data_IF_506700301453
#
_entry.id   IF_506700301453
#
_cell.length_a   1.000
_cell.length_b   1.000
_cell.length_c   1.000
_cell.angle_alpha   90.00
_cell.angle_beta   90.00
_cell.angle_gamma   90.00
#
_symmetry.space_group_name_H-M   'P 1'
#
loop_
_entity.id
_entity.type
_entity.pdbx_description
1 polymer ?
#
# COMPACT_ATOMS: atom_id res chain seq x y z
N UNK A 1 -0.13 6.59 18.93
CA UNK A 1 -0.87 7.51 18.58
C UNK A 1 -0.54 8.98 17.68
N UNK A 2 -1.39 9.51 16.46
CA UNK A 2 -1.27 10.09 15.19
C UNK A 2 -0.25 10.78 15.71
N UNK A 3 0.78 11.29 15.22
CA UNK A 3 1.22 12.52 14.88
C UNK A 3 0.30 13.70 14.88
N UNK A 4 0.28 14.68 15.82
CA UNK A 4 -0.57 16.16 15.79
C UNK A 4 -0.60 16.79 14.05
N UNK A 5 0.81 16.46 13.48
CA UNK A 5 1.25 17.43 12.88
C UNK A 5 0.28 16.63 11.59
N UNK A 6 0.38 15.04 11.49
CA UNK A 6 -0.48 13.95 10.21
C UNK A 6 -1.80 14.51 10.30
N UNK A 7 -2.19 14.56 11.84
CA UNK A 7 -3.68 14.65 11.58
C UNK A 7 -4.41 15.98 11.66
N UNK A 8 -3.77 16.69 11.92
CA UNK A 8 -3.80 18.57 11.01
C UNK A 8 -3.81 18.61 9.45
N UNK A 9 -2.56 17.92 8.84
CA UNK A 9 -2.47 17.95 7.60
C UNK A 9 -3.81 17.37 6.85
N UNK A 10 -4.16 16.03 7.30
CA UNK A 10 -5.09 15.46 6.68
C UNK A 10 -6.55 16.17 6.54
N UNK A 11 -7.05 16.84 7.75
CA UNK A 11 -8.23 17.73 7.81
C UNK A 11 -7.96 18.94 7.19
N UNK A 12 -6.73 20.01 7.10
CA UNK A 12 -7.01 20.62 6.37
C UNK A 12 -6.88 20.21 4.54
N UNK A 13 -6.28 19.17 4.67
CA UNK A 13 -6.15 18.32 3.42
C UNK A 13 -7.69 18.21 2.62
N UNK A 14 -8.83 18.18 3.90
CA UNK A 14 -10.44 17.66 3.09
C UNK A 14 -10.31 16.11 3.35
N UNK A 15 -9.34 15.95 4.23
CA UNK A 15 -9.58 14.03 4.55
C UNK A 15 -10.89 13.99 5.84
N UNK A 16 -11.49 13.11 5.12
CA UNK A 16 -12.76 12.65 6.03
C UNK A 16 -12.57 11.27 6.85
N UNK A 17 -12.26 10.95 7.88
CA UNK A 17 -11.79 10.06 8.86
C UNK A 17 -13.25 9.68 9.93
N UNK A 18 -13.90 8.83 10.07
CA UNK A 18 -15.25 9.18 10.86
C UNK A 18 -15.14 7.15 11.57
N UNK A 19 -15.08 7.49 12.79
CA UNK A 19 -15.76 6.31 13.83
C UNK A 19 -14.57 5.47 13.62
N UNK A 20 -13.15 5.62 12.87
CA UNK A 20 -11.90 4.92 13.31
C UNK A 20 -11.08 5.88 13.49
N UNK A 21 -9.51 5.30 14.71
CA UNK A 21 -8.53 5.75 14.86
C UNK A 21 -7.25 4.98 14.58
N UNK A 22 -6.01 5.80 14.38
CA UNK A 22 -4.78 4.50 14.60
C UNK A 22 -4.78 3.92 15.72
N UNK A 23 -4.40 2.67 15.55
CA UNK A 23 -4.00 1.81 17.08
C UNK A 23 -2.62 0.68 16.78
N UNK A 24 -2.53 0.30 17.96
CA UNK A 24 -1.74 -0.90 18.08
C UNK A 24 -2.89 -2.34 18.15
N UNK A 25 -2.63 -3.06 16.65
CA UNK A 25 -3.23 -4.68 16.11
C UNK A 25 -2.98 -5.76 16.95
N UNK A 26 -3.47 -6.79 16.92
CA UNK A 26 -2.04 -8.16 17.51
C UNK A 26 -0.80 -8.14 16.56
N UNK A 27 -0.20 -8.87 17.08
CA UNK A 27 0.97 -8.70 16.54
C UNK A 27 1.66 -7.97 16.57
N UNK A 28 0.91 -6.79 17.56
CA UNK A 28 2.20 -5.19 17.40
C UNK A 28 1.90 -4.54 16.37
N UNK A 29 1.75 -4.53 15.12
CA UNK A 29 1.89 -4.20 14.13
C UNK A 29 0.57 -2.82 14.29
N UNK A 30 0.75 -1.67 13.44
CA UNK A 30 0.06 -0.26 13.54
C UNK A 30 -0.85 -1.02 12.54
N UNK A 31 -2.40 -0.52 13.07
CA UNK A 31 -3.16 -0.76 12.05
C UNK A 31 -4.79 0.76 12.73
N UNK A 32 -5.89 0.06 12.01
CA UNK A 32 -7.48 0.67 12.14
C UNK A 32 -8.23 0.10 13.42
N UNK A 33 -8.35 1.16 14.55
CA UNK A 33 -9.47 0.53 15.21
C UNK A 33 -10.77 1.00 15.41
N UNK A 34 -12.00 0.59 15.32
CA UNK A 34 -13.18 1.45 15.77
C UNK A 34 -13.25 2.18 17.20
N UNK A 35 -14.04 2.96 16.87
CA UNK A 35 -13.93 3.89 17.93
C UNK A 35 -15.59 3.67 18.22
N UNK A 36 -16.31 2.99 17.93
CA UNK A 36 -17.85 2.34 17.49
C UNK A 36 -18.41 1.40 17.08
N UNK A 37 -19.38 1.33 17.15
CA UNK A 37 -19.86 -0.42 16.54
C UNK A 37 -20.33 0.23 15.13
N UNK A 38 -20.22 0.28 14.14
CA UNK A 38 -19.67 0.65 12.66
C UNK A 38 -20.63 -0.51 11.53
N UNK A 39 -21.43 0.13 11.33
CA UNK A 39 -22.32 -1.03 10.18
C UNK A 39 -21.89 -1.10 8.76
N UNK A 40 -22.55 -1.78 8.00
CA UNK A 40 -22.05 -2.50 6.76
C UNK A 40 -21.89 -0.88 5.87
N UNK A 41 -21.32 -0.38 4.81
CA UNK A 41 -21.64 0.46 3.97
C UNK A 41 -21.17 2.07 4.10
N UNK A 42 -20.61 2.11 5.41
CA UNK A 42 -20.52 3.53 6.07
C UNK A 42 -19.68 3.48 5.75
N UNK A 43 -19.19 4.78 4.95
CA UNK A 43 -17.89 5.61 4.95
C UNK A 43 -17.13 5.79 6.12
N UNK A 44 -15.95 5.48 5.79
CA UNK A 44 -15.02 5.60 7.23
C UNK A 44 -14.15 6.54 6.71
N UNK A 45 -13.40 6.17 5.33
CA UNK A 45 -12.13 7.28 4.95
C UNK A 45 -12.62 7.48 3.83
N UNK A 46 -12.51 9.21 3.32
CA UNK A 46 -12.24 9.44 2.01
C UNK A 46 -11.33 10.45 1.91
N UNK A 47 -10.10 10.94 1.60
CA UNK A 47 -9.23 11.11 1.10
C UNK A 47 -9.11 11.69 -0.12
N UNK A 48 -9.03 13.27 -0.56
CA UNK A 48 -9.06 13.82 -1.47
C UNK A 48 -7.80 13.69 -2.29
N UNK A 49 -8.19 13.44 -3.56
CA UNK A 49 -6.36 13.18 -4.87
C UNK A 49 -5.73 14.09 -4.43
N UNK A 50 -6.02 15.20 -4.19
CA UNK A 50 -4.84 16.32 -3.54
C UNK A 50 -3.63 15.30 -2.73
N UNK A 51 -4.30 14.89 -1.73
CA UNK A 51 -3.11 14.37 -0.32
C UNK A 51 -2.68 12.96 -0.78
N UNK A 52 -3.39 12.07 -2.40
CA UNK A 52 -2.68 11.30 -2.94
C UNK A 52 -1.32 11.37 -2.87
N UNK A 53 -0.41 10.74 -3.13
CA UNK A 53 0.92 10.34 -3.90
C UNK A 53 0.78 9.24 -5.18
N UNK A 54 0.93 10.03 -6.02
CA UNK A 54 0.78 9.17 -6.97
C UNK A 54 1.41 9.91 -8.62
N UNK A 55 1.16 8.84 -9.63
CA UNK A 55 1.82 9.71 -10.85
C UNK A 55 0.88 10.84 -11.27
N UNK A 56 -0.18 11.16 -10.72
CA UNK A 56 -1.16 12.51 -10.92
C UNK A 56 -0.16 13.26 -10.71
N UNK A 57 -0.14 13.30 -9.22
CA UNK A 57 1.27 14.06 -8.25
C UNK A 57 2.37 14.29 -9.20
N UNK A 58 2.96 13.53 -8.94
CA UNK A 58 4.34 13.19 -10.14
C UNK A 58 4.69 14.07 -11.17
N UNK A 59 3.28 14.10 -12.17
CA UNK A 59 3.22 15.12 -12.90
C UNK A 59 2.64 16.53 -12.62
N UNK A 60 2.21 16.92 -11.95
CA UNK A 60 2.25 18.38 -11.39
C UNK A 60 3.55 18.52 -10.56
N UNK A 61 4.53 17.89 -10.05
CA UNK A 61 5.72 18.24 -9.54
C UNK A 61 6.69 18.74 -10.70
N UNK A 62 6.84 19.97 -11.52
CA UNK A 62 7.50 20.46 -12.47
C UNK A 62 9.03 20.08 -12.75
N UNK A 63 10.10 19.91 -11.47
CA UNK A 63 11.57 19.45 -11.42
C UNK A 63 11.64 17.37 -11.47
N UNK A 64 10.40 16.85 -10.95
CA UNK A 64 10.59 15.67 -11.31
C UNK A 64 10.12 15.34 -12.58
N UNK A 65 9.05 15.79 -13.04
CA UNK A 65 8.38 15.72 -14.66
C UNK A 65 9.74 16.25 -15.60
N UNK A 66 10.46 16.83 -15.54
CA UNK A 66 11.69 17.40 -16.13
C UNK A 66 12.29 16.30 -16.31
N UNK A 67 13.22 16.05 -14.45
CA UNK A 67 14.17 15.03 -14.32
C UNK A 67 13.24 13.47 -15.51
N UNK A 68 12.13 13.27 -15.12
CA UNK A 68 11.82 12.21 -15.66
C UNK A 68 11.77 11.97 -17.42
N UNK A 69 11.48 13.23 -17.86
CA UNK A 69 11.10 13.33 -19.33
C UNK A 69 13.13 13.17 -19.89
N UNK A 70 14.04 13.77 -19.28
CA UNK A 70 15.31 13.78 -19.44
C UNK A 70 15.89 12.40 -19.07
N UNK A 71 15.47 11.40 -18.65
CA UNK A 71 15.78 9.72 -19.04
C UNK A 71 15.87 9.20 -20.02
N UNK A 72 15.71 9.76 -21.02
CA UNK A 72 15.48 9.10 -22.38
C UNK A 72 15.69 7.35 -23.10
N UNK A 73 14.28 6.84 -22.89
CA UNK A 73 13.74 6.01 -23.51
C UNK A 73 14.30 4.64 -22.92
N UNK A 74 14.91 4.65 -21.85
CA UNK A 74 14.04 3.64 -20.86
C UNK A 74 13.00 3.76 -20.38
N UNK A 75 12.32 2.39 -20.51
CA UNK A 75 10.66 2.34 -20.37
C UNK A 75 10.77 1.84 -18.74
N UNK A 76 10.45 3.25 -17.96
CA UNK A 76 10.51 3.01 -16.46
C UNK A 76 8.87 2.37 -16.20
N UNK A 77 8.86 1.54 -15.39
CA UNK A 77 7.98 0.67 -15.13
C UNK A 77 6.98 1.83 -14.06
N UNK A 78 5.65 2.01 -14.22
CA UNK A 78 4.73 3.00 -13.48
C UNK A 78 5.47 2.96 -12.09
N UNK A 79 5.59 1.67 -11.08
CA UNK A 79 5.92 1.32 -10.04
C UNK A 79 7.13 2.29 -9.47
N UNK A 80 8.00 2.42 -10.33
CA UNK A 80 9.31 2.46 -9.84
C UNK A 80 9.76 4.27 -10.31
N UNK A 81 8.56 4.65 -11.52
CA UNK A 81 8.18 5.93 -11.58
C UNK A 81 7.53 6.45 -10.44
N UNK A 82 6.81 6.14 -9.14
CA UNK A 82 6.00 6.11 -8.07
C UNK A 82 7.02 6.43 -7.16
N UNK A 83 7.94 5.13 -7.36
CA UNK A 83 9.19 5.25 -5.94
C UNK A 83 9.91 6.16 -6.02
N UNK A 84 10.28 6.72 -7.41
CA UNK A 84 11.38 7.77 -7.37
C UNK A 84 10.45 9.21 -6.98
N UNK A 85 9.27 9.42 -7.66
CA UNK A 85 8.58 10.10 -7.06
C UNK A 85 8.65 10.73 -5.21
N UNK A 86 8.09 9.19 -4.62
CA UNK A 86 8.20 9.32 -3.14
C UNK A 86 9.76 9.25 -2.92
N UNK A 87 11.38 9.22 -2.92
CA UNK A 87 12.06 9.45 -3.02
C UNK A 87 12.72 11.10 -3.40
N UNK A 88 11.69 11.61 -4.22
CA UNK A 88 12.20 13.19 -4.49
C UNK A 88 11.47 14.03 -3.57
N UNK A 89 9.91 13.28 -2.89
CA UNK A 89 9.20 14.00 -1.96
C UNK A 89 10.25 14.30 -0.73
N UNK A 90 10.35 13.04 -0.56
CA UNK A 90 11.71 13.11 0.73
C UNK A 90 12.94 13.59 1.02
N UNK A 91 13.37 13.92 -0.26
CA UNK A 91 14.39 14.58 -0.24
C UNK A 91 14.18 15.97 -0.42
N UNK A 92 12.61 16.95 -0.35
CA UNK A 92 13.05 17.83 -0.34
C UNK A 92 12.65 18.29 1.24
N UNK A 93 12.73 17.33 2.34
CA UNK A 93 12.83 17.27 3.69
C UNK A 93 11.64 18.24 4.19
N UNK A 94 11.83 19.26 5.30
CA UNK A 94 10.62 19.90 5.38
C UNK A 94 9.20 20.84 4.27
N UNK A 95 10.08 20.93 3.00
CA UNK A 95 9.59 21.38 1.52
C UNK A 95 8.40 20.81 1.28
N UNK A 96 8.33 19.14 1.53
CA UNK A 96 7.79 18.99 1.03
C UNK A 96 6.10 18.52 1.45
N UNK A 97 5.25 19.21 0.34
CA UNK A 97 3.74 18.80 0.64
C UNK A 97 3.47 17.67 1.34
N UNK A 98 3.74 16.57 1.52
CA UNK A 98 3.33 14.85 2.11
C UNK A 98 4.25 14.75 3.13
N UNK A 99 5.38 15.50 3.79
CA UNK A 99 6.28 15.44 4.72
C UNK A 99 5.20 14.80 6.22
N UNK A 100 4.18 15.32 7.18
CA UNK A 100 3.26 14.59 7.27
C UNK A 100 3.01 13.34 7.18
N UNK A 101 2.52 12.94 5.80
CA UNK A 101 2.64 11.17 5.68
C UNK A 101 3.76 10.55 5.50
N UNK A 102 4.82 11.25 5.05
CA UNK A 102 6.60 10.30 4.76
C UNK A 102 6.65 10.01 6.07
N UNK A 103 6.72 11.16 7.48
CA UNK A 103 7.26 10.84 8.55
C UNK A 103 6.38 9.25 9.26
N UNK A 104 5.20 9.18 8.82
CA UNK A 104 4.13 8.38 9.00
C UNK A 104 4.69 6.71 8.69
N UNK A 105 5.93 6.27 7.49
CA UNK A 105 5.86 5.68 6.90
C UNK A 105 6.82 4.63 7.61
N UNK A 106 6.68 3.13 7.57
CA UNK A 106 7.86 2.25 8.51
C UNK A 106 9.23 2.77 7.71
N UNK A 107 9.71 2.35 8.74
CA UNK A 107 11.66 2.40 8.76
C UNK A 107 12.22 0.98 8.03
N UNK A 108 10.84 0.24 8.27
CA UNK A 108 11.87 -1.05 7.93
C UNK A 108 10.45 -2.14 7.70
N UNK A 109 11.04 -2.85 6.44
CA UNK A 109 9.94 -3.65 6.01
C UNK A 109 9.92 -5.27 5.83
N UNK A 110 9.32 -6.10 5.54
CA UNK A 110 9.41 -7.91 5.31
C UNK A 110 9.51 -8.04 4.45
N UNK A 111 9.49 -7.56 3.46
CA UNK A 111 9.58 -7.59 1.76
C UNK A 111 11.08 -8.39 1.71
N UNK A 112 10.41 -9.44 0.43
CA UNK A 112 11.96 -10.59 0.26
C UNK A 112 13.27 -9.79 -0.26
N UNK A 113 13.15 -8.50 -0.30
CA UNK A 113 14.63 -7.95 0.04
C UNK A 113 15.36 -7.74 0.82
N UNK A 114 14.56 -7.88 2.21
CA UNK A 114 15.12 -8.02 3.32
C UNK A 114 15.64 -9.14 4.16
N UNK A 115 15.37 -10.61 3.62
CA UNK A 115 15.76 -11.41 3.69
C UNK A 115 16.91 -11.72 4.18
N UNK A 116 17.16 -12.44 5.52
CA UNK A 116 18.65 -12.84 6.14
C UNK A 116 19.08 -14.26 5.19
N UNK A 117 19.80 -14.57 5.24
CA UNK A 117 20.22 -15.95 4.78
C UNK A 117 19.23 -17.23 5.68
N UNK A 118 19.23 -16.75 6.77
CA UNK A 118 18.27 -17.46 7.63
C UNK A 118 17.06 -17.55 7.10
N UNK A 119 16.35 -16.46 6.95
CA UNK A 119 14.90 -16.57 6.43
C UNK A 119 14.57 -16.51 5.06
N UNK A 120 15.85 -16.96 4.41
CA UNK A 120 15.88 -17.73 3.20
C UNK A 120 15.94 -19.06 2.91
N UNK A 121 16.67 -19.75 4.03
CA UNK A 121 16.61 -21.33 4.47
C UNK A 121 15.15 -21.53 4.93
N UNK A 122 14.31 -20.66 5.88
CA UNK A 122 13.15 -21.31 6.43
C UNK A 122 11.95 -21.60 5.19
N UNK A 123 12.23 -21.29 4.06
CA UNK A 123 11.36 -21.04 2.99
C UNK A 123 11.29 -22.60 2.54
N UNK A 124 12.52 -23.74 2.69
CA UNK A 124 12.60 -25.05 2.85
C UNK A 124 11.94 -26.01 1.30
N UNK A 125 11.92 -24.90 0.16
CA UNK A 125 11.85 -24.95 -1.29
C UNK A 125 12.80 -24.84 -1.98
N UNK A 126 13.46 -25.43 -2.93
CA UNK A 126 14.65 -25.23 -3.59
C UNK A 126 14.74 -24.33 -4.29
N UNK A 127 13.51 -24.09 -5.14
CA UNK A 127 13.15 -22.84 -6.24
C UNK A 127 12.61 -21.36 -5.58
N UNK A 128 12.50 -21.47 -4.34
CA UNK A 128 11.68 -20.05 -3.42
C UNK A 128 12.72 -19.52 -2.85
N UNK A 129 13.86 -20.84 -2.48
CA UNK A 129 15.12 -20.22 -2.15
C UNK A 129 16.36 -19.81 -2.65
N UNK A 130 15.99 -20.15 -4.40
CA UNK A 130 17.30 -19.77 -5.22
C UNK A 130 16.22 -18.33 -5.87
N UNK A 131 14.55 -17.95 -5.90
CA UNK A 131 14.63 -16.81 -6.69
C UNK A 131 14.54 -15.80 -5.35
N UNK A 132 14.40 -16.29 -3.91
CA UNK A 132 14.71 -15.61 -2.67
C UNK A 132 16.11 -14.80 -2.86
N UNK A 133 17.44 -15.79 -2.96
CA UNK A 133 19.01 -15.61 -3.14
C UNK A 133 19.33 -14.74 -4.53
N UNK A 134 18.66 -15.24 -5.51
CA UNK A 134 18.38 -13.97 -6.57
C UNK A 134 17.94 -12.71 -6.42
N UNK A 135 16.91 -12.65 -6.02
CA UNK A 135 16.41 -10.95 -5.62
C UNK A 135 17.40 -10.28 -4.61
N UNK A 136 18.09 -11.16 -3.46
CA UNK A 136 18.66 -10.07 -2.59
C UNK A 136 20.05 -10.16 -2.94
N UNK A 137 20.82 -10.87 -4.01
CA UNK A 137 21.74 -10.69 -4.61
C UNK A 137 22.47 -9.76 -5.36
N UNK A 138 21.20 -9.32 -6.31
CA UNK A 138 20.81 -8.31 -6.79
C UNK A 138 20.71 -6.94 -6.14
N UNK A 139 20.31 -6.85 -5.15
CA UNK A 139 20.17 -5.88 -4.55
C UNK A 139 21.49 -5.44 -3.64
N UNK A 140 21.97 -6.30 -3.36
CA UNK A 140 23.17 -6.12 -2.22
C UNK A 140 24.82 -6.11 -3.01
N UNK A 141 24.51 -5.89 -3.74
CA UNK A 141 25.88 -5.43 -4.65
C UNK A 141 26.24 -3.86 -4.89
N UNK A 142 24.85 -3.47 -4.65
CA UNK A 142 25.14 -1.90 -4.36
C UNK A 142 24.53 -0.71 -3.12
N UNK A 143 25.00 -1.98 -2.35
CA UNK A 143 24.06 -1.61 -0.96
C UNK A 143 23.98 -0.14 -0.28
N UNK A 144 25.31 0.54 -0.16
CA UNK A 144 25.04 2.35 0.59
C UNK A 144 24.06 2.90 -0.70
N UNK A 145 24.07 3.01 -1.98
CA UNK A 145 23.06 3.99 -2.55
C UNK A 145 21.65 3.26 -2.92
N UNK A 146 21.74 1.65 -2.84
CA UNK A 146 19.95 1.50 -3.11
C UNK A 146 19.27 1.33 -1.99
N UNK A 147 19.68 1.15 -0.71
CA UNK A 147 18.72 0.98 0.39
C UNK A 147 17.26 2.44 0.28
N UNK A 148 18.19 3.80 0.20
CA UNK A 148 16.35 4.47 -0.24
C UNK A 148 15.32 3.85 -1.15
N UNK A 149 16.08 3.49 -2.64
CA UNK A 149 15.35 2.54 -3.70
C UNK A 149 14.35 1.64 -3.03
N UNK A 150 15.03 0.27 -2.26
CA UNK A 150 14.39 -0.61 -1.88
C UNK A 150 12.96 0.00 -0.76
N UNK A 151 13.48 0.58 0.25
CA UNK A 151 12.58 1.34 1.32
C UNK A 151 11.36 1.59 0.49
N UNK A 152 11.68 2.49 -0.82
CA UNK A 152 10.58 3.25 -1.60
C UNK A 152 9.89 2.40 -2.41
N UNK A 153 10.50 1.33 -2.95
CA UNK A 153 9.68 -0.13 -3.71
C UNK A 153 8.98 -0.92 -2.97
N UNK A 154 9.69 -1.12 -1.79
CA UNK A 154 8.74 -1.96 -0.57
C UNK A 154 7.35 -1.20 -0.31
N UNK A 155 7.47 -0.05 -0.22
CA UNK A 155 6.40 0.85 0.30
C UNK A 155 5.55 0.87 -0.63
N UNK A 156 5.87 0.96 -2.43
CA UNK A 156 4.60 0.78 -2.97
C UNK A 156 4.58 -0.56 -3.46
N UNK A 157 5.20 -1.33 -3.34
CA UNK A 157 4.12 -2.55 -3.40
C UNK A 157 3.42 -2.76 -2.09
N UNK A 158 3.37 -2.41 -1.27
CA UNK A 158 2.91 -3.25 -0.15
C UNK A 158 1.82 -2.17 0.76
N UNK A 159 1.84 -1.00 -0.09
CA UNK A 159 0.65 0.59 0.43
C UNK A 159 -0.18 1.06 -0.46
N UNK A 160 0.28 0.76 -2.10
CA UNK A 160 -0.33 1.47 -2.83
C UNK A 160 -1.90 0.47 -2.46
N UNK A 161 -2.77 1.77 -2.91
CA UNK A 161 -4.33 1.50 -3.47
C UNK A 161 -4.81 1.65 -4.96
N UNK A 162 -5.31 0.92 -5.62
CA UNK A 162 -6.39 0.67 -6.81
C UNK A 162 -6.23 2.47 -7.53
N UNK A 163 -5.82 2.60 -8.27
CA UNK A 163 -6.46 4.00 -9.18
C UNK A 163 -6.76 3.02 -10.78
N UNK A 164 -8.05 3.72 -11.10
CA UNK A 164 -8.44 3.34 -12.35
C UNK A 164 -7.35 3.54 -13.65
N UNK A 165 -6.71 4.46 -13.50
CA UNK A 165 -5.56 4.89 -15.02
C UNK A 165 -4.17 5.02 -14.32
N UNK A 166 -3.61 4.57 -13.52
CA UNK A 166 -2.30 3.78 -12.98
C UNK A 166 -1.78 2.50 -12.60
N UNK A 167 -1.48 1.68 -13.01
CA UNK A 167 -0.72 0.39 -12.73
C UNK A 167 -0.40 0.76 -11.16
N UNK A 168 0.24 0.97 -11.01
CA UNK A 168 1.25 1.60 -9.76
C UNK A 168 -0.09 2.20 -8.35
N UNK A 169 -0.62 2.61 -8.63
CA UNK A 169 -2.29 2.92 -7.74
C UNK A 169 -1.37 4.02 -7.24
N UNK A 170 -1.85 4.20 -5.96
CA UNK A 170 -1.22 5.36 -4.86
C UNK A 170 -1.13 5.04 -3.52
N UNK A 171 -0.33 6.07 -3.12
CA UNK A 171 0.09 6.09 -1.89
C UNK A 171 -1.48 6.82 -1.26
N UNK A 172 -2.07 6.24 -0.52
CA UNK A 172 -3.13 7.22 0.37
C UNK A 172 -2.59 7.13 1.91
N UNK A 173 -2.65 8.19 2.39
CA UNK A 173 -2.28 8.56 3.81
C UNK A 173 -3.98 8.39 4.39
N UNK A 174 -3.38 7.54 5.58
CA UNK A 174 -4.54 6.90 6.39
C UNK A 174 -5.08 5.88 5.99
N UNK A 175 -5.50 5.78 4.95
CA UNK A 175 -5.89 4.44 4.18
C UNK A 175 -5.15 3.47 3.64
N UNK A 176 -3.74 4.07 3.68
CA UNK A 176 -2.43 2.81 3.55
C UNK A 176 -2.31 2.25 5.41
N UNK A 177 -3.13 2.75 6.30
CA UNK A 177 -2.98 1.63 7.88
C UNK A 177 -3.47 0.98 7.62
N UNK A 178 -4.94 0.51 7.04
CA UNK A 178 -5.90 -0.74 7.22
C UNK A 178 -4.55 -1.89 6.47
N UNK A 179 -5.06 -2.89 7.44
CA UNK A 179 -4.21 -4.17 7.61
C UNK A 179 -4.92 -5.12 6.53
N UNK A 180 -4.42 -6.04 6.03
CA UNK A 180 -5.18 -7.43 5.30
C UNK A 180 -6.01 -8.42 6.02
N UNK A 181 -7.38 -8.37 5.97
CA UNK A 181 -7.68 -9.85 6.33
C UNK A 181 -8.28 -10.85 4.90
N UNK A 182 -8.04 -11.96 5.20
CA UNK A 182 -8.70 -12.02 4.19
C UNK A 182 -10.19 -12.12 4.34
N UNK A 183 -10.71 -12.41 3.00
CA UNK A 183 -12.25 -13.05 2.96
C UNK A 183 -12.45 -14.23 3.76
N UNK A 184 -13.61 -14.44 3.73
CA UNK A 184 -14.16 -15.64 4.15
C UNK A 184 -13.36 -16.53 3.34
N UNK A 185 -13.40 -17.92 3.81
CA UNK A 185 -12.78 -18.99 2.60
C UNK A 185 -14.25 -19.20 1.66
N UNK A 186 -13.99 -18.93 0.58
CA UNK A 186 -14.96 -18.99 -0.63
C UNK A 186 -14.88 -20.86 -0.47
N UNK A 187 -16.29 -21.50 -1.16
CA UNK A 187 -16.14 -23.05 -1.18
C UNK A 187 -15.26 -23.55 -1.89
N UNK A 188 -14.01 -24.49 -1.46
CA UNK A 188 -13.10 -24.70 -1.89
C UNK A 188 -13.91 -25.50 -3.50
N UNK A 189 -13.56 -25.47 -4.81
CA UNK A 189 -13.99 -25.45 -6.08
C UNK A 189 -13.19 -27.10 -5.78
N UNK A 190 -14.67 -27.95 -6.09
CA UNK A 190 -14.17 -29.29 -6.47
C UNK A 190 -13.64 -29.84 -7.64
N UNK A 191 -12.31 -29.51 -7.10
CA UNK A 191 -11.79 -30.34 -8.41
C UNK A 191 -11.61 -31.42 -8.71
N UNK A 192 -12.41 -32.49 -8.36
CA UNK A 192 -12.41 -33.87 -8.42
C UNK A 192 -11.74 -34.76 -8.02
N UNK A 193 -11.00 -34.52 -7.26
CA UNK A 193 -9.64 -35.10 -6.33
C UNK A 193 -10.82 -36.02 -5.13
N UNK A 194 -10.11 -37.30 -6.00
CA UNK A 194 -10.61 -38.30 -4.34
C UNK A 194 -10.48 -38.17 -3.40
N UNK A 195 -11.10 -37.78 -2.13
CA UNK A 195 -10.34 -37.55 -0.70
C UNK A 195 -10.14 -36.14 -0.06
N UNK A 196 -10.81 -34.85 -1.17
CA UNK A 196 -10.80 -33.92 -0.24
C UNK A 196 -12.15 -33.45 0.89
N UNK A 197 -11.49 -32.35 1.51
CA UNK A 197 -12.72 -32.81 2.22
C UNK A 197 -13.93 -31.70 2.05
N UNK A 198 -14.85 -32.02 1.76
CA UNK A 198 -16.22 -31.62 1.63
C UNK A 198 -16.29 -30.30 2.74
N UNK A 199 -16.01 -28.77 2.38
CA UNK A 199 -16.48 -28.15 3.61
C UNK A 199 -17.88 -27.63 3.33
N UNK A 200 -19.41 -27.40 4.22
CA UNK A 200 -20.35 -27.01 3.88
C UNK A 200 -20.38 -25.38 3.04
N UNK A 201 -21.49 -25.56 1.84
CA UNK A 201 -21.59 -24.53 1.21
C UNK A 201 -22.96 -23.72 1.81
N UNK A 202 -22.63 -22.49 2.53
CA UNK A 202 -23.35 -21.21 2.91
C UNK A 202 -23.35 -20.10 1.88
N UNK A 203 -24.01 -20.19 1.07
CA UNK A 203 -24.59 -19.01 0.05
C UNK A 203 -23.65 -17.78 0.04
N UNK A 204 -23.26 -16.43 -0.80
CA UNK A 204 -23.91 -16.28 -1.77
C UNK A 204 -22.84 -15.35 -2.29
N UNK A 205 -23.45 -15.51 -3.24
CA UNK A 205 -22.66 -14.45 -5.06
C UNK A 205 -22.88 -12.91 -4.78
N UNK A 206 -22.07 -12.36 -4.70
CA UNK A 206 -21.76 -10.94 -4.78
C UNK A 206 -20.76 -10.91 -5.79
N UNK A 207 -20.97 -10.23 -7.08
CA UNK A 207 -20.12 -9.33 -8.49
C UNK A 207 -20.32 -8.03 -7.74
N UNK A 208 -19.89 -7.54 -6.56
CA UNK A 208 -19.43 -6.63 -6.25
C UNK A 208 -17.68 -6.35 -5.78
N UNK A 209 -17.46 -5.27 -6.19
CA UNK A 209 -16.19 -5.15 -6.31
C UNK A 209 -15.47 -5.38 -4.83
N UNK A 210 -14.63 -6.61 -4.75
CA UNK A 210 -14.24 -7.34 -3.29
C UNK A 210 -13.26 -6.57 -2.68
N UNK A 211 -13.07 -5.21 -3.25
CA UNK A 211 -12.35 -4.00 -2.69
C UNK A 211 -12.93 -3.20 -1.35
N UNK A 212 -12.82 -3.13 -0.63
CA UNK A 212 -13.03 -2.05 0.52
C UNK A 212 -12.75 -0.85 0.38
N UNK A 213 -12.04 -0.67 -0.72
CA UNK A 213 -12.05 1.26 -1.44
C UNK A 213 -11.84 0.60 -2.89
N UNK A 214 -12.18 2.45 -3.49
CA UNK A 214 -12.70 2.55 -4.44
C UNK A 214 -12.09 4.63 -4.51
N UNK A 215 -11.79 4.24 -6.20
CA UNK A 215 -11.37 5.64 -6.68
C UNK A 215 -12.65 5.92 -7.11
N UNK A 216 -13.52 7.78 -6.25
CA UNK A 216 -14.54 7.80 -6.76
C UNK A 216 -13.83 8.82 -7.74
N UNK A 217 -14.33 8.86 -9.26
CA UNK A 217 -13.79 10.01 -10.11
C UNK A 217 -14.64 10.90 -10.42
N UNK A 218 -16.15 11.24 -9.84
CA UNK A 218 -17.10 12.26 -9.86
C UNK A 218 -16.51 13.22 -8.70
N UNK A 219 -15.55 12.95 -7.95
CA UNK A 219 -15.45 13.48 -6.28
C UNK A 219 -13.99 13.67 -5.87
N UNK A 220 -13.39 12.69 -6.69
CA UNK A 220 -11.75 12.73 -7.19
C UNK A 220 -11.22 12.58 -5.92
N UNK A 221 -11.74 11.65 -4.80
CA UNK A 221 -11.57 10.97 -3.43
C UNK A 221 -11.09 9.09 -3.71
N UNK A 222 -10.18 8.83 -2.91
CA UNK A 222 -10.20 7.52 -2.82
C UNK A 222 -11.23 7.44 -1.54
N UNK A 223 -12.07 6.36 -1.31
CA UNK A 223 -13.05 5.87 -0.60
C UNK A 223 -12.81 4.67 0.33
N UNK A 224 -12.87 4.60 1.51
CA UNK A 224 -12.74 3.10 1.76
C UNK A 224 -13.85 3.45 3.12
N UNK A 225 -15.18 2.44 2.67
CA UNK A 225 -16.16 1.79 3.07
C UNK A 225 -15.83 0.32 4.33
N UNK A 226 -16.65 0.76 5.14
CA UNK A 226 -16.62 -0.78 6.28
C UNK A 226 -17.75 -1.83 5.82
N UNK A 227 -16.98 -3.05 5.56
CA UNK A 227 -17.42 -4.13 4.96
C UNK A 227 -17.76 -4.92 5.98
N UNK A 228 -18.97 -5.77 6.23
CA UNK A 228 -19.26 -7.00 7.07
C UNK A 228 -18.08 -7.76 6.81
N UNK A 229 -18.28 -9.27 7.93
CA UNK A 229 -18.11 -10.39 8.16
C UNK A 229 -19.18 -11.28 8.08
#
# INVERSE_FOLDING_TARGET
MLDADFAEWLQKGGALIADIEPGAVAEGFRGVIAKANIEEGTLLVAVPERLLLSAHSAKKDRAFAEALLATNKQSIGSSQVLAAHLLHEASKGQESFWRPYLATLPRQYTCLSYFSPEDIRELQVEYAMDIASSVVEALRSDHTSVKPLLNALATVASRTMYLPDDAAGALMPFGDLHNHRSPPAAATPDLGIPGGAQVPAEAQNDHGSSGSGQFDVGTREYRLYAQTR
#
